data_IF_495383023165
#
_entry.id   IF_495383023165
#
_cell.length_a   1.000
_cell.length_b   1.000
_cell.length_c   1.000
_cell.angle_alpha   90.00
_cell.angle_beta   90.00
_cell.angle_gamma   90.00
#
_symmetry.space_group_name_H-M   'P 1'
#
loop_
_entity.id
_entity.type
_entity.pdbx_description
1 polymer ?
#
# COMPACT_ATOMS: atom_id res chain seq x y z
N UNK A 1 -21.68 -42.68 75.07
CA UNK A 1 -20.61 -41.56 74.58
C UNK A 1 -19.60 -41.82 73.65
N UNK A 2 -20.01 -41.54 72.32
CA UNK A 2 -18.67 -41.91 71.32
C UNK A 2 -18.40 -40.28 70.90
N UNK A 3 -17.09 -40.25 71.16
CA UNK A 3 -16.37 -38.99 70.52
C UNK A 3 -16.20 -39.08 69.15
N UNK A 4 -16.46 -37.99 68.30
CA UNK A 4 -16.74 -37.79 66.95
C UNK A 4 -14.82 -37.85 66.23
N UNK A 5 -14.86 -38.44 65.77
CA UNK A 5 -13.12 -38.52 65.19
C UNK A 5 -12.89 -37.68 63.83
N UNK A 6 -13.54 -36.94 63.83
CA UNK A 6 -13.50 -35.72 62.96
C UNK A 6 -13.52 -34.12 63.33
N UNK A 7 -13.29 -34.04 64.25
CA UNK A 7 -13.05 -32.38 64.64
C UNK A 7 -11.70 -32.14 64.41
N UNK A 8 -11.57 -31.83 63.56
CA UNK A 8 -10.33 -30.94 62.95
C UNK A 8 -9.53 -29.61 64.59
N UNK A 9 -8.41 -29.91 64.70
CA UNK A 9 -8.44 -29.36 65.65
C UNK A 9 -8.19 -27.45 64.93
N UNK A 10 -9.34 -26.69 66.38
CA UNK A 10 -9.06 -25.29 65.86
C UNK A 10 -7.54 -24.96 66.12
N UNK A 11 -6.94 -24.02 64.33
CA UNK A 11 -5.72 -23.51 64.93
C UNK A 11 -5.82 -22.07 65.19
N UNK A 12 -5.44 -21.87 66.41
CA UNK A 12 -5.73 -20.48 66.67
C UNK A 12 -4.52 -19.18 65.89
N UNK A 13 -4.04 -19.80 64.98
CA UNK A 13 -2.88 -18.61 63.61
C UNK A 13 -3.61 -18.17 62.82
N UNK A 14 -4.62 -18.06 63.09
CA UNK A 14 -5.30 -16.99 61.74
C UNK A 14 -4.14 -15.94 61.70
N UNK A 15 -3.33 -16.17 60.07
CA UNK A 15 -2.50 -15.17 59.97
C UNK A 15 -3.37 -13.86 59.81
N UNK A 16 -2.52 -12.98 60.50
CA UNK A 16 -3.00 -11.63 60.33
C UNK A 16 -1.98 -10.80 59.35
N UNK A 17 -2.47 -10.95 58.11
CA UNK A 17 -2.21 -10.18 56.65
C UNK A 17 -2.24 -8.73 57.40
N UNK A 18 -1.09 -8.34 57.89
CA UNK A 18 -1.14 -7.20 58.41
C UNK A 18 -0.97 -6.49 56.75
N UNK A 19 -2.00 -5.73 56.29
CA UNK A 19 -1.91 -4.76 55.24
C UNK A 19 -1.24 -3.88 55.75
N UNK A 20 -0.33 -3.47 55.69
CA UNK A 20 0.77 -2.25 56.01
C UNK A 20 0.05 -1.71 54.11
N UNK A 21 -0.74 -1.02 54.68
CA UNK A 21 -0.66 -0.37 53.91
C UNK A 21 -0.20 0.95 53.69
N UNK A 22 1.53 1.26 53.43
CA UNK A 22 2.27 2.39 53.16
C UNK A 22 1.27 3.36 52.37
N UNK A 23 0.89 4.54 54.03
CA UNK A 23 0.40 5.86 53.20
C UNK A 23 1.72 6.22 52.23
N UNK A 24 0.82 6.30 51.24
CA UNK A 24 2.07 7.18 49.94
C UNK A 24 1.88 8.76 50.91
N UNK A 25 3.26 8.83 51.22
CA UNK A 25 3.65 10.13 51.54
C UNK A 25 3.55 11.54 50.21
N UNK A 26 2.74 12.72 50.43
CA UNK A 26 2.64 13.35 49.81
C UNK A 26 3.44 13.85 48.79
N UNK A 27 4.92 13.51 49.48
CA UNK A 27 5.77 13.84 48.63
C UNK A 27 6.51 12.63 47.66
N UNK A 28 6.00 11.93 48.12
CA UNK A 28 5.93 10.53 46.77
C UNK A 28 5.32 10.99 45.51
N UNK A 29 4.03 11.27 46.56
CA UNK A 29 2.77 11.90 45.26
C UNK A 29 3.03 12.62 44.33
N UNK A 30 3.48 13.54 45.05
CA UNK A 30 4.37 15.00 44.13
C UNK A 30 5.06 14.09 42.85
N UNK A 31 5.92 13.77 43.74
CA UNK A 31 7.15 13.22 42.82
C UNK A 31 6.85 12.30 41.30
N UNK A 32 6.11 11.22 42.18
CA UNK A 32 5.83 10.82 40.34
C UNK A 32 4.81 11.68 39.73
N UNK A 33 3.75 12.51 40.08
CA UNK A 33 2.94 13.21 39.54
C UNK A 33 4.23 14.34 38.33
N UNK A 34 5.18 14.89 39.34
CA UNK A 34 6.33 15.76 38.83
C UNK A 34 7.06 14.46 37.42
N UNK A 35 7.50 13.86 38.05
CA UNK A 35 8.04 12.81 36.60
C UNK A 35 6.82 12.20 35.73
N UNK A 36 5.79 11.78 36.16
CA UNK A 36 4.72 12.11 34.52
C UNK A 36 4.20 12.96 33.75
N UNK A 37 4.41 14.29 34.54
CA UNK A 37 4.30 15.29 33.59
C UNK A 37 5.33 16.00 33.03
N UNK A 38 6.59 15.53 33.44
CA UNK A 38 7.82 15.76 32.54
C UNK A 38 7.77 14.80 31.46
N UNK A 39 7.66 13.46 32.04
CA UNK A 39 7.57 12.46 30.60
C UNK A 39 6.19 12.88 29.66
N UNK A 40 5.17 13.70 30.08
CA UNK A 40 3.92 14.12 29.15
C UNK A 40 4.81 14.70 28.23
N UNK A 41 5.47 15.62 29.02
CA UNK A 41 5.73 17.45 28.36
C UNK A 41 6.78 17.05 27.41
N UNK A 42 7.86 15.90 27.80
CA UNK A 42 8.88 15.76 26.26
C UNK A 42 8.42 14.86 25.18
N UNK A 43 7.25 13.58 25.59
CA UNK A 43 6.31 12.49 24.42
C UNK A 43 5.75 13.60 24.02
N UNK A 44 4.74 14.43 24.42
CA UNK A 44 4.04 15.33 23.46
C UNK A 44 4.35 16.12 22.69
N UNK A 45 5.57 16.82 22.19
CA UNK A 45 6.07 17.52 21.70
C UNK A 45 6.49 16.48 20.33
N UNK A 46 7.16 15.61 20.62
CA UNK A 46 7.98 14.44 19.61
C UNK A 46 6.87 13.82 19.18
N UNK A 47 5.60 13.39 19.42
CA UNK A 47 4.48 13.01 18.40
C UNK A 47 3.68 14.33 17.78
N UNK A 48 3.39 15.49 18.04
CA UNK A 48 3.04 16.30 17.22
C UNK A 48 4.00 16.89 16.03
N UNK A 49 5.50 16.98 16.23
CA UNK A 49 5.97 17.08 15.24
C UNK A 49 7.00 16.30 14.63
N UNK A 50 6.28 14.96 14.44
CA UNK A 50 7.04 14.37 13.29
C UNK A 50 6.39 14.63 12.07
N UNK A 51 7.27 14.99 11.36
CA UNK A 51 7.06 16.06 10.05
C UNK A 51 5.90 14.67 9.36
N UNK A 52 5.01 14.74 8.48
CA UNK A 52 4.44 14.02 7.78
C UNK A 52 5.69 14.08 7.30
N UNK A 53 6.36 13.19 6.69
CA UNK A 53 7.63 13.08 5.80
C UNK A 53 7.03 13.18 4.47
N UNK A 54 7.02 14.63 3.57
CA UNK A 54 6.66 14.75 2.42
C UNK A 54 7.96 14.04 1.70
N UNK A 55 8.53 12.91 2.02
CA UNK A 55 9.85 12.85 1.48
C UNK A 55 9.27 11.10 0.43
N UNK A 56 9.91 10.84 -0.78
CA UNK A 56 10.21 9.81 -0.84
C UNK A 56 9.69 8.42 -0.50
N UNK A 57 9.63 8.58 0.61
CA UNK A 57 9.67 7.36 1.17
C UNK A 57 8.38 6.47 1.66
N UNK A 58 7.59 7.56 2.30
CA UNK A 58 6.03 6.82 2.00
C UNK A 58 5.60 6.29 0.99
N UNK A 59 6.07 7.44 -0.95
CA UNK A 59 5.50 6.92 -1.91
C UNK A 59 5.95 5.71 -2.14
N UNK A 60 7.18 5.38 -1.90
CA UNK A 60 7.91 4.29 -2.29
C UNK A 60 6.91 3.24 -1.48
N UNK A 61 6.82 3.03 -0.22
CA UNK A 61 6.00 1.97 0.45
C UNK A 61 4.17 1.89 -0.04
N UNK A 62 3.85 2.97 -0.48
CA UNK A 62 3.25 2.32 -1.04
C UNK A 62 2.84 1.87 -2.27
N UNK A 63 4.00 2.46 -2.81
CA UNK A 63 4.02 1.74 -4.21
C UNK A 63 4.18 0.35 -4.39
N UNK A 64 5.03 -0.44 -2.92
CA UNK A 64 5.98 -1.58 -2.63
C UNK A 64 4.66 -2.45 -1.91
N UNK A 65 3.46 -1.88 -1.46
CA UNK A 65 2.44 -2.42 -0.72
C UNK A 65 1.68 -2.50 -2.09
N UNK A 66 1.24 -2.04 -3.17
CA UNK A 66 0.17 -2.10 -4.41
C UNK A 66 1.67 -3.24 -4.85
N UNK A 67 3.07 -2.77 -5.52
CA UNK A 67 3.31 -3.84 -5.95
C UNK A 67 3.40 -5.38 -5.54
N UNK A 68 3.29 -5.69 -3.99
CA UNK A 68 2.96 -7.28 -3.76
C UNK A 68 1.67 -7.69 -3.82
N UNK A 69 0.89 -6.31 -3.66
CA UNK A 69 -0.60 -6.84 -3.95
C UNK A 69 -1.08 -7.27 -5.30
N UNK A 70 -0.46 -6.92 -6.17
CA UNK A 70 -0.70 -7.55 -7.52
C UNK A 70 0.08 -9.01 -7.85
N UNK A 71 1.46 -8.91 -7.17
CA UNK A 71 2.04 -10.52 -7.14
C UNK A 71 1.43 -11.79 -6.31
N UNK A 72 0.81 -11.16 -5.24
CA UNK A 72 -0.07 -11.64 -4.20
C UNK A 72 -1.45 -12.06 -5.34
N UNK A 73 -2.26 -10.86 -5.95
CA UNK A 73 -2.94 -12.01 -6.87
C UNK A 73 -2.86 -12.02 -7.95
N UNK A 74 -1.63 -12.19 -8.70
CA UNK A 74 -0.71 -12.90 -9.63
C UNK A 74 -0.70 -14.28 -9.20
N UNK A 75 -0.41 -14.85 -7.83
CA UNK A 75 -0.09 -16.04 -7.58
C UNK A 75 -1.03 -16.35 -6.79
N UNK A 76 -2.37 -16.15 -6.68
CA UNK A 76 -3.61 -17.03 -6.26
C UNK A 76 -4.41 -16.77 -7.98
N UNK A 77 -4.16 -16.62 -8.77
CA UNK A 77 -4.88 -16.70 -10.36
C UNK A 77 -4.07 -17.05 -10.64
N UNK A 78 -2.76 -17.20 -11.00
CA UNK A 78 -2.09 -17.78 -11.89
C UNK A 78 -1.37 -16.94 -13.06
N UNK A 79 -2.23 -15.03 -12.92
CA UNK A 79 -2.09 -14.72 -13.77
C UNK A 79 -2.23 -12.80 -13.11
N UNK A 80 -1.37 -12.00 -13.76
CA UNK A 80 -1.48 -11.15 -13.45
C UNK A 80 -3.18 -10.49 -13.55
N UNK A 81 -3.54 -9.45 -12.81
CA UNK A 81 -4.82 -8.62 -12.88
C UNK A 81 -5.07 -8.42 -14.59
N UNK A 82 -6.32 -8.13 -15.23
CA UNK A 82 -6.70 -7.34 -16.53
C UNK A 82 -6.05 -5.68 -16.30
N UNK A 83 -5.99 -5.16 -16.70
CA UNK A 83 -5.50 -3.33 -16.61
C UNK A 83 -7.53 -3.44 -16.64
N UNK A 84 -7.91 -3.51 -17.00
CA UNK A 84 -9.56 -3.18 -16.29
C UNK A 84 -10.20 -5.02 -16.93
N UNK A 85 -11.55 -4.69 -16.38
CA UNK A 85 -12.68 -5.43 -16.65
C UNK A 85 -13.89 -4.65 -17.56
N UNK A 86 -14.69 -5.57 -18.45
CA UNK A 86 -15.52 -5.54 -19.39
C UNK A 86 -17.07 -6.02 -19.28
N UNK A 87 -17.70 -4.96 -19.60
CA UNK A 87 -19.11 -5.82 -19.51
C UNK A 87 -19.26 -6.40 -20.53
N UNK A 88 -20.51 -7.22 -21.53
CA UNK A 88 -21.15 -7.88 -22.34
C UNK A 88 -21.01 -7.63 -23.84
N UNK A 89 -20.72 -5.74 -23.50
CA UNK A 89 -20.82 -5.02 -24.57
C UNK A 89 -19.49 -4.38 -25.19
N UNK A 90 -18.17 -4.79 -24.28
CA UNK A 90 -17.02 -4.21 -24.51
C UNK A 90 -16.66 -3.18 -23.49
N UNK A 91 -17.50 -2.49 -22.77
CA UNK A 91 -17.49 -1.20 -22.40
C UNK A 91 -16.50 -1.67 -20.69
N UNK A 92 -15.69 -0.65 -20.37
CA UNK A 92 -14.64 -0.58 -19.66
C UNK A 92 -15.24 -0.24 -18.21
N UNK A 93 -15.36 -1.34 -17.45
CA UNK A 93 -15.96 -1.49 -15.84
C UNK A 93 -14.81 -0.77 -14.98
N UNK A 94 -14.23 -1.76 -14.64
CA UNK A 94 -13.26 -1.41 -13.24
C UNK A 94 -11.78 -1.55 -13.46
N UNK A 95 -10.88 -1.18 -13.14
CA UNK A 95 -9.84 -0.83 -13.25
C UNK A 95 -9.03 -2.27 -11.92
N UNK A 96 -7.52 -2.26 -12.37
CA UNK A 96 -6.97 -3.86 -11.49
C UNK A 96 -6.69 -3.44 -10.23
N UNK A 97 -6.95 -2.02 -9.72
CA UNK A 97 -6.81 -1.32 -7.99
C UNK A 97 -7.29 -1.98 -7.47
N UNK A 98 -8.60 -1.59 -8.36
CA UNK A 98 -10.61 -2.72 -7.50
C UNK A 98 -10.42 -3.73 -7.57
N UNK A 99 -9.72 -4.95 -8.38
CA UNK A 99 -9.00 -5.98 -8.61
C UNK A 99 -8.33 -6.66 -7.10
N UNK A 100 -7.37 -5.64 -6.51
CA UNK A 100 -6.13 -6.16 -5.61
C UNK A 100 -6.94 -5.47 -4.61
N UNK A 101 -7.78 -5.05 -4.25
CA UNK A 101 -8.52 -4.57 -2.91
C UNK A 101 -8.14 -5.37 -1.63
N UNK A 102 -8.87 -7.00 -1.94
CA UNK A 102 -8.97 -7.70 -0.68
C UNK A 102 -7.22 -7.99 -0.80
N UNK A 103 -6.20 -8.08 -1.83
CA UNK A 103 -4.56 -8.32 -1.10
C UNK A 103 -4.43 -7.25 -0.54
N UNK A 104 -5.03 -6.12 -0.22
CA UNK A 104 -4.58 -4.62 0.95
C UNK A 104 -5.72 -4.64 1.80
N UNK A 105 -5.58 -5.22 2.50
CA UNK A 105 -7.05 -5.50 3.76
C UNK A 105 -7.96 -4.77 3.02
N UNK A 106 -8.57 -4.76 2.36
CA UNK A 106 -9.58 -3.87 1.78
C UNK A 106 -11.14 -5.02 1.15
N UNK A 107 -11.06 -6.01 1.86
CA UNK A 107 -12.01 -6.69 1.38
C UNK A 107 -13.48 -6.29 1.20
N UNK A 108 -13.59 -5.32 2.62
CA UNK A 108 -15.30 -4.86 2.77
C UNK A 108 -15.43 -3.77 2.06
N UNK A 109 -14.34 -3.16 1.58
CA UNK A 109 -14.52 -1.66 0.41
C UNK A 109 -14.27 -2.54 -0.97
N UNK A 110 -14.25 -3.75 -1.26
CA UNK A 110 -14.19 -4.32 -2.42
C UNK A 110 -15.53 -5.01 -1.94
N UNK A 111 -16.15 -5.83 -1.36
CA UNK A 111 -17.70 -6.28 -0.83
C UNK A 111 -18.90 -5.04 -1.15
N UNK A 112 -18.47 -3.99 -1.00
CA UNK A 112 -19.09 -3.08 -1.87
C UNK A 112 -19.51 -2.43 -2.59
N UNK A 113 -18.81 -3.00 -3.72
CA UNK A 113 -18.96 -2.57 -5.41
C UNK A 113 -19.05 -3.88 -6.11
N UNK A 114 -20.30 -2.45 -7.07
CA UNK A 114 -21.34 -3.02 -7.82
C UNK A 114 -20.17 -3.53 -8.76
N UNK A 115 -19.65 -4.69 -9.10
CA UNK A 115 -18.81 -5.03 -10.35
C UNK A 115 -19.19 -5.37 -11.56
N UNK A 116 -20.51 -5.34 -11.74
CA UNK A 116 -21.63 -5.55 -12.95
C UNK A 116 -21.55 -4.07 -13.26
N UNK A 117 -21.41 -2.89 -12.90
CA UNK A 117 -21.47 -2.17 -13.07
C UNK A 117 -20.31 -0.85 -13.23
N UNK A 118 -19.99 0.46 -14.37
CA UNK A 118 -19.09 0.70 -14.16
C UNK A 118 -18.35 1.63 -12.84
N UNK A 119 -17.35 1.88 -12.94
CA UNK A 119 -16.61 2.25 -11.50
C UNK A 119 -17.24 3.05 -11.14
N UNK A 120 -18.12 4.46 -12.20
CA UNK A 120 -18.61 5.45 -11.97
C UNK A 120 -19.78 5.69 -11.73
N UNK A 121 -20.59 4.67 -11.29
CA UNK A 121 -21.96 4.56 -11.55
C UNK A 121 -22.19 4.63 -10.14
N UNK A 122 -23.71 5.55 -9.98
CA UNK A 122 -24.63 5.67 -8.68
C UNK A 122 -24.62 4.68 -7.84
N UNK A 123 -24.22 3.51 -8.16
CA UNK A 123 -24.24 2.55 -7.71
C UNK A 123 -23.16 2.13 -6.73
N UNK A 124 -22.61 2.60 -7.22
CA UNK A 124 -20.39 3.02 -6.19
C UNK A 124 -20.12 3.71 -6.05
N UNK A 125 -21.08 4.98 -5.68
CA UNK A 125 -20.81 5.94 -5.81
C UNK A 125 -20.14 6.45 -4.18
N UNK A 126 -20.53 4.95 -2.84
CA UNK A 126 -20.16 4.90 -1.47
C UNK A 126 -18.48 4.69 -1.86
N UNK A 127 -17.90 3.62 -2.69
CA UNK A 127 -16.45 3.21 -3.36
C UNK A 127 -15.83 4.05 -3.55
N UNK A 128 -16.30 4.88 -4.59
CA UNK A 128 -15.99 6.21 -5.43
C UNK A 128 -15.58 7.27 -4.66
N UNK A 129 -16.58 7.65 -3.90
CA UNK A 129 -16.13 8.90 -2.59
C UNK A 129 -15.02 8.50 -1.69
N UNK A 130 -14.54 7.03 -1.31
CA UNK A 130 -13.55 6.62 -0.77
C UNK A 130 -12.48 6.72 -0.89
N UNK A 131 -11.52 7.31 -0.03
CA UNK A 131 -10.21 7.54 -0.54
C UNK A 131 -9.34 6.06 0.18
N UNK A 132 -8.11 5.70 -0.37
CA UNK A 132 -7.33 4.50 -0.06
C UNK A 132 -6.18 4.84 -0.41
N UNK A 133 -5.78 5.17 1.29
CA UNK A 133 -4.63 5.78 1.61
C UNK A 133 -3.38 5.23 0.64
N UNK A 134 -3.12 3.81 0.29
CA UNK A 134 -2.17 3.33 -0.24
C UNK A 134 -2.03 3.94 -1.91
N UNK A 135 -2.92 4.25 -2.36
CA UNK A 135 -3.10 4.63 -3.52
C UNK A 135 -2.86 5.68 -3.78
N UNK A 136 -2.71 6.87 -2.91
CA UNK A 136 -2.04 8.22 -2.59
C UNK A 136 -0.99 8.38 -2.39
N UNK A 137 -0.16 9.03 -2.95
CA UNK A 137 1.01 9.65 -2.85
C UNK A 137 0.90 11.07 -2.24
N UNK A 138 1.67 10.66 -1.09
CA UNK A 138 1.82 12.31 -0.23
C UNK A 138 2.33 13.61 -1.06
N UNK A 139 3.50 12.87 -1.21
CA UNK A 139 3.88 14.07 -1.75
C UNK A 139 3.21 15.01 -3.14
N UNK A 140 2.64 14.26 -4.11
CA UNK A 140 1.26 14.74 -5.07
C UNK A 140 0.57 15.49 -4.71
N UNK A 141 0.23 15.61 -3.59
CA UNK A 141 -0.42 16.31 -2.83
C UNK A 141 -2.17 16.34 -3.63
N UNK A 142 -2.66 15.29 -4.41
CA UNK A 142 -4.04 15.08 -4.57
C UNK A 142 -4.66 14.46 -3.67
N UNK A 143 -6.36 14.80 -3.83
CA UNK A 143 -7.35 14.58 -3.22
C UNK A 143 -8.32 14.15 -4.10
N UNK A 144 -9.53 13.62 -3.37
CA UNK A 144 -10.93 13.31 -4.58
C UNK A 144 -10.63 11.49 -4.72
N UNK A 145 -10.14 10.77 -4.56
CA UNK A 145 -9.29 9.44 -4.69
C UNK A 145 -8.53 9.18 -5.73
N UNK A 146 -7.74 10.30 -6.27
CA UNK A 146 -6.72 10.68 -7.39
C UNK A 146 -5.83 9.54 -6.90
N UNK A 147 -5.46 9.15 -7.69
CA UNK A 147 -3.60 8.01 -7.76
C UNK A 147 -2.56 8.49 -8.63
N UNK A 148 -1.53 8.50 -8.53
CA UNK A 148 -0.60 8.95 -9.28
C UNK A 148 0.26 6.77 -9.70
N UNK A 149 -0.53 6.33 -9.60
CA UNK A 149 0.12 5.04 -9.05
C UNK A 149 0.01 3.94 -10.86
N UNK A 150 0.39 4.10 -11.64
CA UNK A 150 -0.59 3.49 -13.03
C UNK A 150 0.38 1.74 -12.87
N UNK A 151 -0.34 1.52 -13.41
CA UNK A 151 -0.38 0.00 -14.19
C UNK A 151 0.90 -0.09 -15.90
N UNK A 152 1.76 -0.33 -15.86
CA UNK A 152 2.59 -0.72 -17.21
C UNK A 152 1.43 -1.69 -18.03
N UNK A 153 0.55 -0.92 -18.98
CA UNK A 153 -0.30 -0.85 -19.49
C UNK A 153 0.15 -0.87 -21.11
N UNK A 154 1.59 -0.64 -21.56
CA UNK A 154 1.98 -0.72 -22.80
C UNK A 154 1.80 -1.65 -23.78
N UNK A 155 2.29 -1.97 -24.65
CA UNK A 155 2.48 -3.51 -25.38
C UNK A 155 3.37 -3.84 -24.89
N UNK A 156 2.85 -5.48 -24.68
CA UNK A 156 3.98 -6.45 -23.87
C UNK A 156 4.28 -6.01 -22.58
N UNK A 157 3.51 -4.50 -22.23
CA UNK A 157 3.25 -4.68 -20.41
C UNK A 157 2.88 -5.93 -19.66
N UNK A 158 2.67 -5.60 -18.30
CA UNK A 158 2.08 -6.65 -17.72
C UNK A 158 0.45 -6.44 -17.73
N UNK A 159 -0.09 -5.07 -17.80
CA UNK A 159 -1.76 -5.29 -17.68
C UNK A 159 -2.03 -5.38 -18.70
N UNK A 160 -2.60 -5.99 -19.72
CA UNK A 160 -2.67 -5.87 -21.18
C UNK A 160 -4.36 -6.00 -21.45
N UNK A 161 -5.31 -4.98 -21.30
CA UNK A 161 -6.59 -4.73 -21.62
C UNK A 161 -7.57 -5.10 -20.90
N UNK A 162 -8.59 -6.24 -21.35
CA UNK A 162 -9.72 -6.67 -20.78
C UNK A 162 -8.89 -7.88 -20.04
N UNK A 163 -8.42 -8.74 -20.63
CA UNK A 163 -7.92 -10.19 -20.16
C UNK A 163 -6.28 -10.36 -19.25
N UNK A 164 -6.39 -11.25 -18.49
CA UNK A 164 -5.52 -11.55 -17.67
C UNK A 164 -4.14 -11.74 -18.31
N UNK A 165 -2.85 -11.67 -17.67
CA UNK A 165 -1.62 -11.98 -18.24
C UNK A 165 -1.13 -13.28 -17.73
N UNK A 166 -0.37 -14.69 -18.32
CA UNK A 166 0.04 -15.93 -17.39
C UNK A 166 1.01 -15.00 -16.82
N UNK A 167 1.52 -15.41 -15.35
CA UNK A 167 2.81 -15.08 -14.48
C UNK A 167 3.83 -15.97 -15.65
N UNK A 168 3.67 -16.84 -16.13
CA UNK A 168 4.60 -17.56 -17.15
C UNK A 168 5.37 -16.73 -18.26
N UNK A 169 5.08 -15.63 -18.76
CA UNK A 169 5.15 -14.69 -19.52
C UNK A 169 6.62 -13.85 -18.65
N UNK A 170 6.42 -13.75 -17.85
CA UNK A 170 7.45 -12.62 -16.71
C UNK A 170 8.08 -13.69 -15.83
N UNK A 171 8.50 -14.93 -16.60
CA UNK A 171 9.49 -15.69 -15.95
C UNK A 171 11.03 -15.40 -16.60
N UNK A 172 11.90 -15.53 -15.17
CA UNK A 172 13.28 -15.40 -15.72
C UNK A 172 13.61 -15.17 -17.59
N UNK A 173 14.20 -14.49 -17.76
CA UNK A 173 15.16 -13.29 -17.52
C UNK A 173 14.27 -11.92 -17.00
N UNK A 174 12.80 -11.92 -17.34
CA UNK A 174 12.17 -11.32 -17.37
C UNK A 174 11.63 -10.14 -16.06
N UNK A 175 12.32 -10.34 -14.77
CA UNK A 175 12.14 -9.86 -13.48
C UNK A 175 12.08 -8.50 -13.64
N UNK A 176 13.26 -7.71 -14.07
CA UNK A 176 12.90 -6.43 -14.30
C UNK A 176 12.24 -5.43 -15.06
N UNK A 177 11.19 -6.08 -15.11
CA UNK A 177 9.84 -5.73 -16.26
C UNK A 177 9.00 -4.73 -15.28
N UNK A 178 8.98 -3.36 -15.16
CA UNK A 178 8.10 -2.61 -14.89
C UNK A 178 6.89 -2.85 -14.57
N UNK A 179 6.03 -3.26 -13.07
CA UNK A 179 4.61 -3.61 -13.06
C UNK A 179 3.91 -2.41 -12.67
N UNK A 180 4.60 -1.28 -11.65
CA UNK A 180 3.45 -0.12 -11.28
C UNK A 180 4.53 1.10 -11.55
N UNK A 181 3.61 2.30 -11.85
CA UNK A 181 5.38 3.54 -11.76
C UNK A 181 4.17 4.73 -11.35
N UNK A 182 5.04 5.52 -10.56
CA UNK A 182 4.38 6.75 -10.03
C UNK A 182 4.20 7.40 -11.03
N UNK A 183 3.60 7.95 -11.50
CA UNK A 183 3.42 9.31 -12.81
C UNK A 183 3.34 10.96 -12.18
N UNK A 184 3.76 11.37 -13.03
CA UNK A 184 3.16 12.90 -12.72
C UNK A 184 1.97 13.31 -12.62
N UNK A 185 1.70 14.09 -11.65
CA UNK A 185 0.32 14.26 -10.89
C UNK A 185 -0.30 14.71 -12.55
N UNK A 186 0.11 15.34 -13.64
CA UNK A 186 -0.70 15.53 -14.60
C UNK A 186 -1.88 14.30 -15.46
N UNK A 187 -0.76 13.05 -14.87
CA UNK A 187 -1.59 11.63 -15.38
C UNK A 187 -2.39 11.09 -14.23
N UNK A 188 -2.75 12.03 -13.16
CA UNK A 188 -2.96 11.62 -12.30
C UNK A 188 -4.90 10.76 -12.42
N UNK A 189 -5.16 9.57 -12.34
CA UNK A 189 -6.47 9.51 -12.59
C UNK A 189 -7.20 8.72 -11.23
N UNK A 190 -8.99 8.54 -11.55
CA UNK A 190 -9.03 8.32 -10.01
C UNK A 190 -9.02 6.87 -9.76
N UNK A 191 -8.49 6.25 -8.79
CA UNK A 191 -8.34 5.13 -8.62
C UNK A 191 -9.03 3.67 -8.84
N UNK A 192 -10.57 4.06 -8.89
CA UNK A 192 -11.17 2.94 -9.33
C UNK A 192 -10.85 3.43 -11.24
N UNK A 193 -10.90 4.10 -11.72
CA UNK A 193 -11.16 4.26 -13.25
C UNK A 193 -10.11 3.23 -13.95
N UNK A 194 -10.43 2.77 -14.91
CA UNK A 194 -9.98 1.71 -16.27
C UNK A 194 -9.15 2.60 -16.97
N UNK A 195 -7.81 3.02 -16.36
CA UNK A 195 -6.62 4.01 -17.12
C UNK A 195 -5.63 4.29 -16.46
N UNK A 196 -4.80 3.89 -16.90
CA UNK A 196 -3.32 3.01 -16.54
C UNK A 196 -1.96 3.55 -17.66
N UNK A 197 -0.70 3.34 -17.61
CA UNK A 197 0.21 3.89 -18.12
C UNK A 197 0.96 3.44 -19.42
N UNK A 198 0.09 4.05 -20.87
CA UNK A 198 0.52 3.41 -22.16
C UNK A 198 1.73 3.68 -22.35
N UNK A 199 2.20 3.24 -23.57
CA UNK A 199 4.24 3.10 -24.09
C UNK A 199 4.08 4.80 -24.39
N UNK A 200 3.28 5.91 -24.77
CA UNK A 200 3.77 6.88 -24.69
C UNK A 200 4.06 7.73 -23.09
N UNK A 201 3.46 7.10 -22.21
CA UNK A 201 3.63 7.64 -20.38
C UNK A 201 4.91 7.29 -20.17
N UNK A 202 5.08 6.28 -20.51
CA UNK A 202 6.01 4.91 -20.06
C UNK A 202 7.64 5.53 -20.69
N UNK A 203 7.65 5.97 -21.75
CA UNK A 203 8.50 6.42 -22.76
C UNK A 203 8.79 7.46 -22.50
N UNK A 204 7.79 8.59 -22.29
CA UNK A 204 8.45 9.96 -22.18
C UNK A 204 8.34 10.64 -20.13
N UNK A 205 8.22 9.59 -19.50
CA UNK A 205 8.18 10.10 -17.81
C UNK A 205 9.13 10.78 -17.58
N UNK A 206 9.23 12.27 -17.14
CA UNK A 206 9.98 13.55 -16.60
C UNK A 206 10.32 14.74 -18.04
N UNK A 207 9.81 14.24 -19.15
CA UNK A 207 9.92 15.55 -20.01
C UNK A 207 8.74 16.37 -19.83
N UNK A 208 8.83 17.93 -18.98
CA UNK A 208 8.18 18.85 -19.31
C UNK A 208 7.39 18.48 -17.50
N UNK A 209 6.85 17.29 -17.43
CA UNK A 209 6.10 17.23 -16.25
C UNK A 209 6.62 17.39 -14.88
N UNK A 210 5.89 17.67 -13.91
CA UNK A 210 6.35 18.03 -12.38
C UNK A 210 5.63 16.63 -11.54
N UNK A 211 6.62 15.95 -11.81
CA UNK A 211 6.78 14.93 -10.83
C UNK A 211 6.56 15.10 -9.47
N UNK A 212 5.77 14.71 -8.63
CA UNK A 212 6.05 14.48 -7.27
C UNK A 212 7.47 14.52 -6.50
N UNK A 213 8.28 13.59 -7.40
CA UNK A 213 9.54 13.73 -7.01
C UNK A 213 10.85 14.64 -8.05
N UNK A 214 11.39 15.21 -7.96
CA UNK A 214 12.39 15.99 -8.88
C UNK A 214 13.04 14.87 -9.22
N UNK A 215 13.35 14.98 -10.45
CA UNK A 215 14.22 14.29 -11.59
C UNK A 215 14.69 12.42 -11.11
N UNK A 216 13.47 12.12 -10.51
CA UNK A 216 13.36 10.55 -10.59
C UNK A 216 11.61 10.07 -10.76
N UNK A 217 11.88 8.71 -11.17
CA UNK A 217 9.90 7.90 -10.85
C UNK A 217 10.18 7.13 -10.13
N UNK A 218 9.39 6.59 -9.27
CA UNK A 218 9.43 4.89 -8.50
C UNK A 218 8.83 4.46 -9.16
N UNK A 219 9.31 3.43 -9.29
CA UNK A 219 8.55 2.18 -10.26
C UNK A 219 8.60 0.68 -9.50
N UNK A 220 7.82 0.01 -9.37
CA UNK A 220 7.38 -1.28 -8.65
C UNK A 220 7.92 -1.98 -9.89
N UNK A 221 8.47 -3.15 -10.02
CA UNK A 221 9.05 -4.71 -10.54
C UNK A 221 8.14 -5.35 -10.46
N UNK A 222 8.10 -7.02 -11.41
CA UNK A 222 7.66 -7.93 -11.46
C UNK A 222 8.34 -8.92 -10.23
N UNK A 223 9.91 -8.44 -9.73
CA UNK A 223 10.38 -9.47 -8.77
C UNK A 223 9.92 -9.01 -7.70
N UNK A 224 8.87 -8.07 -6.96
CA UNK A 224 9.03 -7.17 -5.95
C UNK A 224 9.16 -6.10 -5.40
N UNK A 225 10.51 -6.26 -6.04
CA UNK A 225 11.47 -4.62 -5.36
C UNK A 225 10.70 -3.34 -6.41
N UNK A 226 10.99 -2.15 -5.53
CA UNK A 226 10.52 -0.57 -6.04
C UNK A 226 12.09 -0.39 -5.82
N UNK A 227 12.34 0.29 -6.81
CA UNK A 227 13.51 1.27 -7.14
C UNK A 227 13.22 3.14 -7.26
N UNK A 228 13.84 3.57 -7.52
CA UNK A 228 14.16 4.91 -7.91
C UNK A 228 14.70 5.28 -9.87
N UNK A 229 14.10 5.51 -10.60
CA UNK A 229 14.25 5.49 -12.23
C UNK A 229 14.85 6.66 -12.04
N UNK A 230 16.19 7.44 -12.72
CA UNK A 230 16.28 8.60 -13.34
C UNK A 230 15.01 8.70 -14.36
N UNK A 231 15.00 10.70 -14.25
CA UNK A 231 13.95 10.43 -15.40
C UNK A 231 14.78 11.22 -17.25
N UNK A 232 16.57 11.00 -16.65
CA UNK A 232 17.06 11.23 -17.77
C UNK A 232 17.44 9.66 -18.01
N UNK A 233 16.84 8.71 -18.18
CA UNK A 233 16.84 7.33 -18.25
C UNK A 233 16.74 7.14 -19.51
N UNK A 234 18.06 6.29 -20.59
CA UNK A 234 17.85 5.93 -21.69
C UNK A 234 16.65 5.40 -22.56
N UNK A 235 16.33 5.61 -23.30
CA UNK A 235 15.31 5.49 -24.13
C UNK A 235 15.03 3.29 -24.52
N UNK A 236 16.42 3.31 -24.82
CA UNK A 236 16.07 1.87 -25.03
C UNK A 236 16.36 1.01 -23.88
N UNK A 237 16.30 1.69 -22.83
CA UNK A 237 16.58 0.75 -21.08
C UNK A 237 15.31 1.04 -21.13
N UNK A 238 14.52 2.54 -21.38
CA UNK A 238 12.95 2.33 -21.05
C UNK A 238 11.74 1.39 -21.45
N UNK A 239 12.51 1.16 -23.06
CA UNK A 239 11.43 0.01 -23.44
C UNK A 239 11.91 -1.22 -23.15
N UNK A 240 13.52 -1.62 -22.75
CA UNK A 240 13.33 -2.94 -22.30
C UNK A 240 13.06 -3.26 -20.68
N UNK A 241 12.45 -2.34 -19.97
CA UNK A 241 12.12 -1.84 -18.66
C UNK A 241 10.16 -2.46 -18.69
N UNK A 242 9.74 -2.02 -20.07
CA UNK A 242 8.23 -2.26 -19.84
C UNK A 242 7.94 -2.90 -20.50
N UNK A 243 9.10 -4.23 -21.14
CA UNK A 243 8.76 -4.90 -21.76
C UNK A 243 8.76 -6.81 -21.02
N UNK A 244 6.97 -7.33 -20.81
CA UNK A 244 7.94 -8.28 -20.54
C UNK A 244 8.24 -9.72 -20.66
N UNK A 245 8.13 -9.65 -22.16
CA UNK A 245 8.31 -10.51 -23.22
C UNK A 245 10.03 -9.97 -24.05
N UNK A 246 10.31 -9.00 -23.71
CA UNK A 246 11.57 -8.81 -24.47
C UNK A 246 12.58 -9.51 -24.28
N UNK A 247 13.48 -9.40 -25.43
CA UNK A 247 14.81 -10.22 -25.44
C UNK A 247 16.13 -9.36 -24.85
N UNK A 248 15.81 -8.20 -24.46
CA UNK A 248 16.79 -7.40 -24.05
C UNK A 248 16.84 -7.59 -22.86
N UNK A 249 18.47 -8.05 -22.64
CA UNK A 249 18.92 -8.25 -21.19
C UNK A 249 19.52 -6.84 -21.00
N UNK A 250 18.88 -6.14 -19.62
CA UNK A 250 19.53 -4.75 -19.38
C UNK A 250 20.33 -5.45 -18.35
N UNK A 251 21.38 -5.20 -17.81
CA UNK A 251 22.22 -5.37 -16.37
C UNK A 251 21.58 -4.12 -15.42
N UNK A 252 21.08 -4.92 -14.32
CA UNK A 252 20.54 -3.74 -12.97
C UNK A 252 21.46 -2.81 -12.64
N UNK A 253 22.54 -2.44 -13.40
CA UNK A 253 23.58 -1.42 -13.20
C UNK A 253 23.12 -0.27 -13.91
N UNK A 254 22.24 -0.48 -15.10
CA UNK A 254 21.95 0.86 -15.51
C UNK A 254 21.28 1.63 -15.74
N UNK A 255 20.28 1.45 -14.50
CA UNK A 255 18.89 1.92 -14.23
C UNK A 255 19.08 2.35 -12.28
#
# INVERSE_FOLDING_TARGET
MTQNPYESPENPQALKIARAGKSLSLLNVLAVTGIVALVIALVLPSIRWAPRSRGRTPCMNNLKNITLAVISYAERHNAFPPAYTVDADGNRLHSWRTLILPCLDKQTLYESIDLSKPWNDPANAKAYGTEVDVFRCPSARLSGGLTTYLGNAANGGCFTGDRPRPVSVTRYPHRQTLLVVEVASSHAVHWMAPQDADETILLNFGSGDKSAHIGVLNAGFVDGTVRTLSVDLDSHIRRALISASGRDEINSTEY
#
